data_IF_905212012787
#
_entry.id   IF_905212012787
#
_cell.length_a   1.000
_cell.length_b   1.000
_cell.length_c   1.000
_cell.angle_alpha   90.00
_cell.angle_beta   90.00
_cell.angle_gamma   90.00
#
_symmetry.space_group_name_H-M   'P 1'
#
loop_
_entity.id
_entity.type
_entity.pdbx_description
1 polymer ?
#
# COMPACT_ATOMS: atom_id res chain seq x y z
N UNK A 1 -24.91 -12.02 12.64
CA UNK A 1 -24.28 -11.92 11.43
C UNK A 1 -23.03 -10.74 11.24
N UNK A 2 -21.85 -11.31 11.25
CA UNK A 2 -20.66 -10.74 11.41
C UNK A 2 -20.43 -10.06 10.34
N UNK A 3 -20.49 -8.51 10.29
CA UNK A 3 -19.81 -7.93 9.48
C UNK A 3 -18.79 -7.84 9.26
N UNK A 4 -17.87 -8.38 8.25
CA UNK A 4 -16.32 -8.32 8.55
C UNK A 4 -16.33 -7.30 7.45
N UNK A 5 -15.70 -6.33 7.96
CA UNK A 5 -15.50 -4.87 7.69
C UNK A 5 -14.35 -4.84 7.05
N UNK A 6 -14.23 -4.55 5.70
CA UNK A 6 -13.29 -4.23 4.67
C UNK A 6 -12.82 -2.83 5.38
N UNK A 7 -11.47 -3.03 5.62
CA UNK A 7 -10.81 -2.11 5.84
C UNK A 7 -9.95 -0.86 4.36
N UNK A 8 -10.63 0.15 3.98
CA UNK A 8 -10.53 0.35 2.87
C UNK A 8 -8.83 1.61 3.22
N UNK A 9 -8.02 1.92 2.61
CA UNK A 9 -6.98 2.39 2.49
C UNK A 9 -7.64 3.58 1.43
N UNK A 10 -8.17 4.60 1.67
CA UNK A 10 -8.31 5.89 0.78
C UNK A 10 -6.99 6.54 0.66
N UNK A 11 -6.24 6.63 0.17
CA UNK A 11 -5.14 8.42 -0.15
C UNK A 11 -6.08 8.83 -1.00
N UNK A 12 -7.21 9.42 -0.22
CA UNK A 12 -7.69 10.69 -1.61
C UNK A 12 -7.08 12.18 -1.44
N UNK A 13 -6.52 12.19 0.03
CA UNK A 13 -5.96 13.20 0.25
C UNK A 13 -5.09 12.77 1.65
N UNK A 14 -3.92 13.52 2.44
CA UNK A 14 -3.42 12.99 3.35
C UNK A 14 -4.55 13.35 4.42
N UNK A 15 -5.24 12.53 5.20
CA UNK A 15 -6.70 12.26 5.80
C UNK A 15 -6.91 11.40 7.05
N UNK A 16 -7.31 11.73 8.01
CA UNK A 16 -6.74 10.72 9.70
C UNK A 16 -7.50 9.12 9.19
N UNK A 17 -6.59 8.13 9.91
CA UNK A 17 -6.70 7.04 9.71
C UNK A 17 -7.26 6.70 11.39
N UNK A 18 -8.43 5.05 11.22
CA UNK A 18 -8.45 5.04 12.23
C UNK A 18 -7.75 4.08 12.64
N UNK A 19 -7.30 3.45 14.00
CA UNK A 19 -6.40 2.20 14.46
C UNK A 19 -7.75 1.22 14.34
N UNK A 20 -7.29 0.18 13.76
CA UNK A 20 -8.71 -1.30 14.32
C UNK A 20 -8.40 -1.72 15.14
N UNK A 21 -6.77 -1.81 16.13
CA UNK A 21 -6.88 -2.42 16.63
C UNK A 21 -5.35 -1.32 17.47
N UNK A 22 -5.21 -2.02 18.88
CA UNK A 22 -3.75 -1.23 19.50
C UNK A 22 -2.40 -1.58 18.56
N UNK A 23 -2.32 -0.12 17.85
CA UNK A 23 -1.71 0.08 16.99
C UNK A 23 0.01 0.63 17.11
N UNK A 24 1.01 -0.69 16.91
CA UNK A 24 2.14 -0.59 17.28
C UNK A 24 3.12 0.75 16.26
N UNK A 25 3.63 1.91 17.02
CA UNK A 25 4.57 2.30 16.57
C UNK A 25 5.68 1.83 16.79
N UNK A 26 6.76 2.22 15.42
CA UNK A 26 8.03 1.82 14.99
C UNK A 26 8.70 2.97 14.13
N UNK A 27 9.98 3.19 15.38
CA UNK A 27 10.72 4.11 15.18
C UNK A 27 11.71 3.88 13.31
N UNK A 28 11.26 2.75 12.72
CA UNK A 28 11.32 2.96 11.22
C UNK A 28 10.35 1.88 10.88
N UNK A 29 10.70 1.82 9.34
CA UNK A 29 9.42 1.71 8.48
C UNK A 29 9.54 0.15 8.08
N UNK A 30 10.38 -1.08 8.65
CA UNK A 30 10.52 -2.66 8.90
C UNK A 30 9.84 -2.88 9.89
N UNK A 31 8.95 -3.68 10.19
CA UNK A 31 8.49 -4.79 10.79
C UNK A 31 9.83 -4.70 11.98
N UNK A 32 10.92 -5.26 11.68
CA UNK A 32 11.95 -5.22 12.68
C UNK A 32 12.51 -4.27 13.41
N UNK A 33 11.99 -3.01 12.82
CA UNK A 33 12.56 -1.73 13.69
C UNK A 33 11.90 -1.61 15.22
N UNK A 34 12.69 -1.05 15.87
CA UNK A 34 12.66 -0.73 17.60
C UNK A 34 10.94 -0.43 17.69
N UNK A 35 9.99 -1.05 18.53
CA UNK A 35 8.82 -0.59 19.27
C UNK A 35 9.34 0.60 19.95
N UNK A 36 8.59 1.76 19.40
CA UNK A 36 8.67 3.31 20.30
C UNK A 36 7.71 3.39 20.82
N UNK A 37 6.36 2.71 20.89
CA UNK A 37 5.03 2.96 21.64
C UNK A 37 4.19 2.20 20.75
N UNK A 38 2.59 2.35 21.68
CA UNK A 38 1.36 1.85 21.13
C UNK A 38 0.23 2.66 20.82
N UNK A 39 -0.85 2.77 20.38
CA UNK A 39 -2.06 4.11 20.19
C UNK A 39 -2.99 3.03 20.20
N UNK A 40 -3.81 3.37 21.25
CA UNK A 40 -5.33 2.77 21.53
C UNK A 40 -6.06 2.65 20.23
N UNK A 41 -6.75 1.86 20.44
CA UNK A 41 -7.86 1.31 19.15
C UNK A 41 -8.86 2.38 18.95
N UNK A 42 -8.82 2.98 17.58
CA UNK A 42 -9.88 4.09 17.03
C UNK A 42 -9.33 5.06 17.81
N UNK A 43 -7.96 5.30 17.84
CA UNK A 43 -7.02 6.53 17.72
C UNK A 43 -6.80 6.94 16.57
N UNK A 44 -7.53 8.53 15.92
CA UNK A 44 -7.38 8.97 14.31
C UNK A 44 -5.69 9.27 14.11
N UNK A 45 -4.92 9.26 13.30
CA UNK A 45 -3.62 9.60 12.99
C UNK A 45 -3.78 9.87 11.67
N UNK A 46 -2.82 11.36 12.12
CA UNK A 46 -2.37 11.95 9.86
C UNK A 46 -0.85 11.04 9.77
N UNK A 47 -1.57 10.75 8.41
CA UNK A 47 -0.55 9.93 7.78
C UNK A 47 0.39 10.81 6.65
N UNK A 48 1.49 11.14 6.60
CA UNK A 48 2.38 12.13 6.10
C UNK A 48 2.99 11.25 4.66
N UNK A 49 2.95 9.73 4.93
CA UNK A 49 3.71 8.94 3.91
C UNK A 49 3.36 7.92 3.88
N UNK A 50 2.85 7.19 3.17
CA UNK A 50 2.86 5.98 3.01
C UNK A 50 3.47 4.73 1.71
N UNK A 51 4.04 3.69 2.33
CA UNK A 51 4.79 3.03 1.32
C UNK A 51 4.54 1.78 1.64
N UNK A 52 4.63 0.67 0.45
CA UNK A 52 4.05 -0.37 0.45
C UNK A 52 5.48 -1.17 0.17
N UNK A 53 5.98 -2.35 1.53
CA UNK A 53 6.80 -3.07 1.73
C UNK A 53 6.72 -4.46 1.15
N UNK A 54 7.25 -5.07 -0.09
CA UNK A 54 6.63 -6.34 -0.71
C UNK A 54 7.01 -7.38 0.45
N UNK A 55 8.41 -7.31 0.64
CA UNK A 55 9.23 -8.31 1.53
C UNK A 55 7.86 -8.86 3.02
N UNK A 56 7.50 -7.89 2.96
CA UNK A 56 7.08 -7.77 4.71
C UNK A 56 5.21 -8.49 4.42
N UNK A 57 4.91 -7.84 2.93
CA UNK A 57 3.32 -8.19 2.75
C UNK A 57 2.70 -6.76 3.26
N UNK A 58 3.15 -5.65 3.47
CA UNK A 58 2.49 -4.53 4.29
C UNK A 58 2.39 -3.18 3.54
N UNK A 59 1.12 -2.56 3.91
CA UNK A 59 1.47 -1.02 3.86
C UNK A 59 1.82 -0.63 4.77
N UNK A 60 2.33 0.63 4.99
CA UNK A 60 3.13 1.41 6.42
C UNK A 60 2.81 3.17 6.02
N UNK A 61 2.77 3.56 7.27
CA UNK A 61 2.12 4.68 7.39
C UNK A 61 3.27 5.67 8.17
N UNK A 62 3.82 6.73 7.54
CA UNK A 62 4.80 7.68 8.42
C UNK A 62 3.82 8.39 8.61
N UNK A 63 3.81 8.88 10.30
CA UNK A 63 3.25 10.07 11.14
C UNK A 63 4.25 11.46 10.57
N UNK A 64 3.17 12.39 11.00
CA UNK A 64 3.95 13.97 10.99
C UNK A 64 5.17 13.85 12.01
N UNK A 65 4.89 13.24 13.08
CA UNK A 65 6.30 12.95 14.36
C UNK A 65 7.22 12.15 13.92
N UNK A 66 7.00 11.52 12.67
CA UNK A 66 8.16 10.12 11.97
C UNK A 66 7.80 8.75 12.52
N UNK A 67 7.22 8.17 13.25
CA UNK A 67 7.27 7.26 13.42
C UNK A 67 6.03 6.50 12.77
N UNK A 68 6.32 5.35 12.27
CA UNK A 68 5.89 4.28 11.25
C UNK A 68 4.63 3.44 11.92
N UNK A 69 3.88 3.51 11.42
CA UNK A 69 2.19 2.32 11.67
C UNK A 69 2.16 1.19 10.57
N UNK A 70 0.98 0.42 10.96
CA UNK A 70 0.63 -0.89 10.02
C UNK A 70 -0.72 -0.13 9.63
N UNK A 71 -0.47 0.41 8.31
CA UNK A 71 -2.24 0.51 7.98
C UNK A 71 -2.73 -0.43 7.34
N UNK A 72 -2.18 -1.56 6.91
CA UNK A 72 -2.86 -2.92 5.79
C UNK A 72 -1.60 -3.87 6.08
N UNK A 73 -2.10 -4.82 6.93
CA UNK A 73 -1.62 -6.36 6.50
C UNK A 73 -1.99 -6.73 5.49
N UNK A 74 -1.25 -7.45 4.21
CA UNK A 74 -1.46 -7.51 2.55
C UNK A 74 -1.27 -9.28 3.00
N UNK A 75 -0.68 -9.63 4.00
CA UNK A 75 -0.55 -11.18 4.40
C UNK A 75 -1.76 -12.26 4.45
N UNK A 76 -1.77 -13.69 4.09
CA UNK A 76 -3.22 -14.32 4.72
C UNK A 76 -3.43 -13.91 6.00
N UNK A 77 -4.51 -13.86 6.12
CA UNK A 77 -5.45 -13.46 7.39
C UNK A 77 -4.38 -14.48 8.77
N UNK A 78 -4.13 -15.84 8.01
CA UNK A 78 -3.61 -16.35 9.82
C UNK A 78 -2.00 -16.59 9.86
N UNK A 79 -1.63 -15.49 9.47
CA UNK A 79 0.09 -14.93 9.26
C UNK A 79 0.18 -14.40 11.13
N UNK A 80 -0.44 -15.07 11.79
CA UNK A 80 -0.22 -14.56 13.33
C UNK A 80 1.04 -14.95 13.47
N UNK A 81 1.70 -16.58 13.11
CA UNK A 81 2.74 -17.03 13.49
C UNK A 81 3.41 -17.83 12.19
N UNK A 82 4.17 -16.95 11.88
CA UNK A 82 5.14 -17.36 10.52
C UNK A 82 6.65 -17.30 11.16
N UNK A 83 7.21 -18.35 12.28
CA UNK A 83 8.38 -18.28 13.14
C UNK A 83 9.48 -17.68 11.80
N UNK A 84 10.07 -16.60 12.78
CA UNK A 84 10.83 -15.64 12.32
C UNK A 84 12.68 -16.80 12.30
N UNK A 85 12.25 -17.53 12.46
CA UNK A 85 13.40 -18.53 12.01
C UNK A 85 13.79 -18.48 10.93
N UNK A 86 14.85 -17.24 10.62
CA UNK A 86 16.03 -17.26 9.48
C UNK A 86 17.02 -16.80 10.13
N UNK A 87 18.16 -17.48 11.10
CA UNK A 87 19.24 -17.06 11.71
C UNK A 87 20.36 -16.24 10.80
N UNK A 88 19.78 -15.53 9.74
CA UNK A 88 20.94 -14.81 8.63
C UNK A 88 20.62 -13.48 8.06
N UNK A 89 20.63 -12.52 9.07
CA UNK A 89 20.85 -11.53 8.45
C UNK A 89 21.43 -10.65 9.22
N UNK A 90 21.94 -10.26 10.15
CA UNK A 90 22.27 -9.10 11.35
C UNK A 90 23.61 -8.31 10.37
N UNK A 91 22.84 -8.42 8.93
CA UNK A 91 23.80 -7.02 8.18
C UNK A 91 22.79 -6.00 7.51
N UNK A 92 22.98 -4.64 8.32
CA UNK A 92 22.68 -3.29 7.40
C UNK A 92 21.66 -3.31 6.71
N UNK A 93 20.25 -2.96 6.92
CA UNK A 93 19.56 -2.51 6.33
C UNK A 93 20.00 -2.32 5.31
N UNK A 94 20.46 -2.26 3.67
CA UNK A 94 20.75 -1.58 2.65
C UNK A 94 19.27 -1.12 2.13
N UNK A 95 19.90 0.31 2.55
CA UNK A 95 18.08 0.92 1.74
C UNK A 95 18.14 0.81 0.08
N UNK A 96 17.07 1.26 -0.46
CA UNK A 96 16.45 1.67 -1.60
C UNK A 96 15.64 1.02 -2.43
N UNK A 97 15.41 -0.80 -1.77
CA UNK A 97 14.91 -1.09 -3.36
C UNK A 97 13.06 -2.31 -2.39
N UNK A 98 13.29 -1.80 -0.99
CA UNK A 98 12.11 -2.40 -0.10
C UNK A 98 10.82 -1.48 -0.23
N UNK A 99 10.67 -0.88 0.13
CA UNK A 99 9.61 0.46 -0.07
C UNK A 99 9.30 1.17 -1.53
N UNK A 100 8.17 0.88 -1.97
CA UNK A 100 7.45 1.47 -3.06
C UNK A 100 6.33 2.44 -2.50
N UNK A 101 6.70 3.70 -2.74
CA UNK A 101 5.85 5.03 -2.57
C UNK A 101 4.64 4.82 -2.93
N UNK A 102 3.36 5.24 -2.02
CA UNK A 102 2.34 5.09 -2.70
C UNK A 102 1.83 6.57 -2.96
N UNK A 103 2.57 7.55 -3.61
CA UNK A 103 2.37 8.88 -3.56
C UNK A 103 0.84 9.34 -5.04
N UNK A 104 0.46 10.46 -4.33
CA UNK A 104 -0.64 11.32 -5.65
C UNK A 104 0.40 11.41 -6.64
N UNK A 105 -0.53 11.86 -7.55
CA UNK A 105 0.04 12.91 -8.61
C UNK A 105 0.77 12.31 -10.24
N UNK A 106 1.60 12.30 -11.09
CA UNK A 106 1.78 11.88 -12.44
C UNK A 106 2.51 10.59 -11.88
N UNK A 107 2.22 9.67 -12.64
CA UNK A 107 2.57 8.56 -13.01
C UNK A 107 2.32 7.83 -14.65
N UNK A 108 3.35 7.30 -15.16
CA UNK A 108 3.66 6.73 -16.54
C UNK A 108 3.72 5.02 -16.35
N UNK A 109 2.72 4.50 -17.46
CA UNK A 109 2.73 2.93 -17.71
C UNK A 109 4.07 2.48 -17.84
N UNK A 110 4.49 1.21 -17.34
CA UNK A 110 5.81 0.82 -17.51
C UNK A 110 5.53 -0.77 -18.67
N UNK A 111 4.04 -1.27 -18.92
CA UNK A 111 4.07 -2.04 -19.47
C UNK A 111 3.14 -2.09 -20.67
N UNK A 112 3.00 -3.21 -21.64
CA UNK A 112 2.46 -2.80 -22.97
C UNK A 112 1.23 -2.29 -23.28
N UNK A 113 -0.05 -3.00 -22.34
CA UNK A 113 -1.04 -2.80 -21.96
C UNK A 113 -1.27 -2.73 -21.03
N UNK A 114 -2.12 -1.55 -19.87
CA UNK A 114 -2.54 -1.65 -18.75
C UNK A 114 -3.97 -1.25 -18.98
N UNK A 115 -4.54 -1.95 -18.07
CA UNK A 115 -6.12 -1.53 -18.18
C UNK A 115 -7.06 -0.79 -17.44
N UNK A 116 -7.51 -0.08 -17.55
CA UNK A 116 -8.17 0.52 -17.28
C UNK A 116 -9.75 0.57 -16.48
N UNK A 117 -10.26 -0.16 -15.88
CA UNK A 117 -11.25 -0.71 -14.95
C UNK A 117 -12.27 0.45 -14.81
N UNK A 118 -13.71 0.60 -15.02
CA UNK A 118 -14.67 1.64 -14.41
C UNK A 118 -14.64 1.28 -13.16
N UNK A 119 -14.99 0.26 -12.34
CA UNK A 119 -14.49 0.20 -10.80
C UNK A 119 -13.10 -0.09 -10.48
N UNK A 120 -13.10 -0.33 -8.87
CA UNK A 120 -11.54 -0.21 -7.93
C UNK A 120 -11.60 -1.50 -7.92
N UNK A 121 -12.11 -3.03 -8.11
CA UNK A 121 -11.68 -4.62 -8.43
C UNK A 121 -11.42 -4.44 -9.64
N UNK A 122 -10.37 -5.67 -10.26
CA UNK A 122 -10.13 -6.08 -11.55
C UNK A 122 -11.33 -7.34 -12.05
N UNK A 123 -11.85 -6.70 -11.67
CA UNK A 123 -13.40 -7.70 -12.00
C UNK A 123 -14.28 -6.70 -12.71
N UNK A 124 -14.28 -5.62 -12.30
CA UNK A 124 -15.20 -4.64 -12.80
C UNK A 124 -15.06 -4.12 -14.25
N UNK A 125 -15.84 -3.81 -15.12
CA UNK A 125 -16.12 -3.28 -16.48
C UNK A 125 -15.15 -2.64 -16.73
N UNK A 126 -14.23 -3.56 -17.61
CA UNK A 126 -13.13 -2.86 -19.15
C UNK A 126 -13.56 -1.30 -19.18
N UNK A 127 -12.91 -0.41 -19.22
CA UNK A 127 -13.20 0.63 -20.21
C UNK A 127 -12.30 0.75 -20.76
N UNK A 128 -10.59 1.26 -20.77
CA UNK A 128 -9.84 1.27 -22.00
C UNK A 128 -8.47 0.50 -21.53
N UNK A 129 -7.69 0.45 -22.58
CA UNK A 129 -6.13 0.34 -22.21
C UNK A 129 -5.50 1.68 -22.50
N UNK A 130 -4.65 2.00 -21.81
CA UNK A 130 -3.48 2.59 -21.67
C UNK A 130 -2.10 1.45 -21.93
N UNK A 131 -1.21 2.36 -22.69
CA UNK A 131 -0.11 1.71 -23.73
C UNK A 131 1.01 1.90 -22.58
N UNK A 132 2.35 1.84 -22.61
CA UNK A 132 3.73 1.81 -22.58
C UNK A 132 4.26 2.92 -22.45
N UNK A 133 4.30 3.70 -21.49
CA UNK A 133 5.27 5.42 -21.39
C UNK A 133 4.08 6.25 -21.59
N UNK A 134 2.30 5.72 -21.75
CA UNK A 134 1.33 6.78 -21.41
C UNK A 134 1.19 7.43 -19.87
N UNK A 135 0.92 8.55 -20.04
CA UNK A 135 0.87 8.84 -18.49
C UNK A 135 -0.43 9.00 -18.17
N UNK A 136 -0.51 9.68 -16.75
CA UNK A 136 -1.67 9.93 -16.29
C UNK A 136 -1.33 10.69 -14.45
N UNK A 137 -2.61 11.15 -14.31
CA UNK A 137 -2.57 11.55 -12.96
C UNK A 137 -3.23 10.72 -11.88
N UNK A 138 -2.53 10.37 -10.60
CA UNK A 138 -3.16 9.41 -9.85
C UNK A 138 -3.68 10.20 -8.39
N UNK A 139 -4.90 10.05 -8.21
CA UNK A 139 -6.33 11.41 -7.36
C UNK A 139 -6.18 10.64 -5.99
N UNK A 140 -5.97 9.36 -6.59
CA UNK A 140 -6.75 8.15 -4.83
C UNK A 140 -5.49 6.59 -5.21
N UNK A 141 -5.31 5.86 -4.06
CA UNK A 141 -4.52 4.29 -4.00
C UNK A 141 -5.80 4.14 -3.04
N UNK A 142 -5.93 2.65 -3.34
CA UNK A 142 -6.19 1.67 -2.48
C UNK A 142 -5.77 0.55 -2.68
N UNK A 143 -5.48 -0.59 -1.77
CA UNK A 143 -5.42 -1.98 -1.31
C UNK A 143 -6.57 -2.52 -1.51
N UNK A 144 -6.60 -3.22 -2.60
CA UNK A 144 -7.44 -4.29 -2.75
C UNK A 144 -7.14 -5.79 -2.58
N UNK A 145 -7.30 -6.49 -1.24
CA UNK A 145 -6.91 -7.67 -0.80
C UNK A 145 -7.14 -9.09 -1.46
N UNK A 146 -8.98 -9.05 -2.01
CA UNK A 146 -9.22 -9.88 -2.82
C UNK A 146 -8.89 -10.06 -4.20
N UNK A 147 -8.47 -8.60 -4.87
CA UNK A 147 -7.79 -8.99 -6.04
C UNK A 147 -5.97 -9.03 -6.03
N UNK A 148 -5.46 -8.43 -4.90
CA UNK A 148 -3.69 -8.83 -4.76
C UNK A 148 -3.36 -7.93 -5.54
N UNK A 149 -4.11 -6.43 -5.59
CA UNK A 149 -3.33 -5.37 -6.33
C UNK A 149 -3.59 -4.02 -5.32
N UNK A 150 -2.57 -3.35 -5.73
CA UNK A 150 -2.69 -1.93 -4.91
C UNK A 150 -2.83 -1.58 -6.52
N UNK A 151 -4.71 -0.56 -6.44
CA UNK A 151 -5.09 -0.01 -7.06
C UNK A 151 -4.87 1.38 -6.97
N UNK A 152 -5.04 2.05 -8.47
CA UNK A 152 -4.86 3.59 -8.43
C UNK A 152 -5.90 4.06 -9.12
N UNK A 153 -6.72 5.26 -8.86
CA UNK A 153 -7.42 6.19 -9.60
C UNK A 153 -7.05 7.06 -10.61
N UNK A 154 -8.10 7.27 -11.38
CA UNK A 154 -7.27 8.57 -12.41
C UNK A 154 -7.98 9.72 -12.47
N UNK A 155 -7.10 10.68 -12.35
CA UNK A 155 -7.91 11.80 -12.58
C UNK A 155 -8.71 12.17 -13.64
N UNK A 156 -8.73 11.38 -14.76
CA UNK A 156 -9.93 11.07 -15.48
C UNK A 156 -10.71 10.07 -15.48
N UNK A 157 -10.73 9.67 -14.23
CA UNK A 157 -11.84 8.60 -13.70
C UNK A 157 -11.60 7.30 -14.34
N UNK A 158 -12.03 6.24 -13.67
CA UNK A 158 -11.26 4.54 -13.93
C UNK A 158 -10.06 4.49 -12.75
N UNK A 159 -10.00 3.12 -12.68
CA UNK A 159 -8.84 2.53 -12.17
C UNK A 159 -7.80 1.24 -12.78
N UNK A 160 -6.42 1.39 -12.38
CA UNK A 160 -5.85 0.87 -12.51
C UNK A 160 -4.98 0.07 -11.69
N UNK A 161 -4.48 -1.15 -12.56
CA UNK A 161 -3.14 -1.60 -11.44
C UNK A 161 -1.73 -0.95 -11.27
N UNK A 162 -1.95 -0.31 -9.96
CA UNK A 162 -0.60 0.23 -9.90
C UNK A 162 0.89 -0.68 -9.71
N UNK A 163 0.90 -1.61 -8.60
CA UNK A 163 0.86 -3.25 -8.09
C UNK A 163 0.59 -4.26 -8.54
N UNK A 164 0.80 -5.40 -8.46
CA UNK A 164 0.42 -6.98 -7.61
C UNK A 164 1.26 -7.35 -6.94
N UNK A 165 0.53 -7.92 -5.72
CA UNK A 165 1.28 -7.70 -4.45
C UNK A 165 1.66 -9.08 -4.44
N UNK A 166 0.80 -9.86 -5.28
CA UNK A 166 1.29 -11.72 -5.08
C UNK A 166 2.76 -11.83 -5.32
N UNK A 167 3.11 -11.09 -6.44
CA UNK A 167 4.10 -11.04 -7.68
C UNK A 167 5.30 -10.05 -7.72
N UNK A 168 5.24 -8.94 -6.58
CA UNK A 168 5.58 -7.84 -6.73
C UNK A 168 5.77 -6.84 -8.28
N UNK A 169 4.83 -6.98 -8.78
CA UNK A 169 4.68 -6.57 -10.46
C UNK A 169 4.17 -5.64 -10.72
N UNK A 170 4.96 -4.28 -11.13
CA UNK A 170 5.52 -3.22 -11.23
C UNK A 170 4.15 -2.72 -12.53
N UNK A 171 3.11 -2.03 -12.71
CA UNK A 171 2.77 -1.59 -13.92
C UNK A 171 2.70 -0.40 -14.32
N UNK A 172 3.27 0.66 -13.35
CA UNK A 172 3.16 2.14 -13.63
C UNK A 172 4.15 2.18 -12.46
N UNK A 173 5.42 3.60 -12.41
CA UNK A 173 6.04 4.26 -11.99
C UNK A 173 5.68 5.88 -11.97
N UNK A 174 5.59 6.12 -10.94
CA UNK A 174 5.77 7.81 -10.90
C UNK A 174 6.60 8.48 -11.33
N UNK A 175 6.44 9.84 -12.17
CA UNK A 175 7.20 10.92 -12.56
C UNK A 175 7.34 11.24 -11.56
N UNK A 176 9.40 11.90 -11.91
CA UNK A 176 9.71 12.76 -11.02
C UNK A 176 9.57 14.21 -11.03
#
# INVERSE_FOLDING_TARGET
PVHVGVYYVTAERLDAHKTAETTILRGGVSREADVVGTFPKMTPVEVAETVYLHRERRVRGRLATGQWITIVDCGPESAADIPSDNPASSAAATPLDRAKPLKLGRYETGVEQLVVCRGVRTSSGKWRRMYIRERFEVVETRMVRSDQRIRVRRAEGGWVSLINTSDNKQYAKKCD
#
